data_IF_107447212095
#
_entry.id   IF_107447212095
#
_cell.length_a   1.000
_cell.length_b   1.000
_cell.length_c   1.000
_cell.angle_alpha   90.00
_cell.angle_beta   90.00
_cell.angle_gamma   90.00
#
_symmetry.space_group_name_H-M   'P 1'
#
loop_
_entity.id
_entity.type
_entity.pdbx_description
1 polymer ?
#
# COMPACT_ATOMS: atom_id res chain seq x y z
N UNK A 1 -15.44 30.47 -6.03
CA UNK A 1 -15.32 28.82 -6.54
C UNK A 1 -15.94 28.38 -4.66
N UNK A 2 -16.49 27.67 -4.85
CA UNK A 2 -17.24 27.75 -3.01
C UNK A 2 -15.87 26.60 -2.32
N UNK A 3 -16.18 26.40 -1.47
CA UNK A 3 -14.65 25.43 -0.60
C UNK A 3 -15.60 23.86 -0.41
N UNK A 4 -15.12 23.31 -1.17
CA UNK A 4 -15.85 22.10 -0.89
C UNK A 4 -14.87 21.01 0.08
N UNK A 5 -15.54 19.90 0.99
CA UNK A 5 -14.73 19.06 1.24
C UNK A 5 -14.68 17.67 0.59
N UNK A 6 -13.74 16.84 0.64
CA UNK A 6 -13.71 15.77 0.39
C UNK A 6 -13.24 14.43 1.06
N UNK A 7 -12.98 13.68 0.72
CA UNK A 7 -12.28 12.76 1.62
C UNK A 7 -11.32 11.94 0.21
N UNK A 8 -10.38 10.96 0.86
CA UNK A 8 -9.33 10.09 0.19
C UNK A 8 -9.14 9.05 1.32
N UNK A 9 -9.70 7.67 0.88
CA UNK A 9 -10.04 6.37 1.03
C UNK A 9 -9.56 5.63 0.67
N UNK A 10 -7.98 4.91 1.41
CA UNK A 10 -7.49 3.82 0.90
C UNK A 10 -8.22 2.17 1.86
N UNK A 11 -7.91 1.32 1.56
CA UNK A 11 -8.29 0.02 1.66
C UNK A 11 -6.51 -0.62 1.69
N UNK A 12 -5.82 -0.43 2.61
CA UNK A 12 -4.47 -1.13 2.58
C UNK A 12 -4.40 -2.38 3.07
N UNK A 13 -3.97 -3.74 1.96
CA UNK A 13 -4.01 -4.92 2.63
C UNK A 13 -2.22 -5.33 2.85
N UNK A 14 -2.03 -6.43 3.51
CA UNK A 14 -0.73 -6.93 3.30
C UNK A 14 -0.57 -8.77 3.45
N UNK A 15 0.66 -8.92 3.75
CA UNK A 15 0.51 -10.48 3.94
C UNK A 15 -0.59 -11.44 3.63
N UNK A 16 -1.47 -11.21 2.48
CA UNK A 16 -2.69 -11.78 1.73
C UNK A 16 -2.33 -13.23 1.05
N UNK A 17 -1.28 -13.73 0.78
CA UNK A 17 -0.39 -15.13 0.42
C UNK A 17 -1.08 -15.74 1.02
N UNK A 18 -1.72 -16.89 0.42
CA UNK A 18 -2.81 -17.94 0.69
C UNK A 18 -3.94 -17.68 1.37
N UNK A 19 -4.39 -16.44 1.41
CA UNK A 19 -5.64 -15.77 2.03
C UNK A 19 -6.71 -15.53 0.65
N UNK A 20 -7.06 -17.16 -0.32
CA UNK A 20 -7.62 -16.51 -1.23
C UNK A 20 -8.82 -16.78 -0.68
N UNK A 21 -9.35 -17.69 0.15
CA UNK A 21 -10.98 -17.85 0.68
C UNK A 21 -10.90 -19.32 1.46
N UNK A 22 -11.82 -19.20 1.57
CA UNK A 22 -12.10 -20.81 2.99
C UNK A 22 -11.28 -20.70 4.01
N UNK A 23 -10.68 -19.40 4.61
CA UNK A 23 -9.78 -19.50 5.88
C UNK A 23 -10.52 -18.87 6.90
N UNK A 24 -10.17 -18.96 8.11
CA UNK A 24 -10.35 -18.10 9.34
C UNK A 24 -9.60 -16.49 9.09
N UNK A 25 -10.21 -16.04 9.53
CA UNK A 25 -9.54 -14.17 9.36
C UNK A 25 -10.29 -13.34 7.94
N UNK A 26 -9.41 -12.94 7.23
CA UNK A 26 -9.42 -11.93 6.49
C UNK A 26 -8.91 -12.94 5.07
N UNK A 27 -9.90 -13.14 4.07
CA UNK A 27 -9.30 -13.78 3.16
C UNK A 27 -9.94 -12.60 1.82
N UNK A 28 -9.40 -12.85 0.80
CA UNK A 28 -9.73 -12.02 -0.88
C UNK A 28 -11.19 -11.92 -1.00
N UNK A 29 -11.61 -13.59 -0.68
CA UNK A 29 -12.90 -13.87 -1.06
C UNK A 29 -14.22 -12.83 -0.11
N UNK A 30 -13.39 -12.76 1.39
CA UNK A 30 -14.65 -11.47 1.85
C UNK A 30 -14.05 -9.89 1.56
N UNK A 31 -13.52 -9.85 1.05
CA UNK A 31 -12.96 -8.55 1.14
C UNK A 31 -13.44 -8.16 -0.26
N UNK A 32 -13.83 -9.12 -1.02
CA UNK A 32 -14.58 -9.32 -2.70
C UNK A 32 -15.90 -8.69 -2.22
N UNK A 33 -16.63 -9.63 -1.17
CA UNK A 33 -18.18 -9.70 -0.60
C UNK A 33 -18.38 -8.39 0.10
N UNK A 34 -17.67 -7.48 0.96
CA UNK A 34 -17.68 -6.75 1.42
C UNK A 34 -17.37 -5.16 0.57
N UNK A 35 -16.57 -4.85 -0.74
CA UNK A 35 -16.56 -4.41 -1.53
C UNK A 35 -17.62 -4.51 -2.42
N UNK A 36 -18.24 -5.34 -3.21
CA UNK A 36 -19.29 -5.96 -3.72
C UNK A 36 -20.83 -4.70 -3.15
N UNK A 37 -20.43 -5.26 -1.27
CA UNK A 37 -22.14 -4.74 -0.77
C UNK A 37 -21.72 -3.32 -0.68
N UNK A 38 -20.93 -2.17 -0.73
CA UNK A 38 -20.64 -0.40 -0.40
C UNK A 38 -21.76 0.07 -1.64
N UNK A 39 -22.21 -0.38 -2.72
CA UNK A 39 -22.99 0.30 -3.73
C UNK A 39 -22.35 1.43 -3.97
N UNK A 40 -21.06 2.01 -4.13
CA UNK A 40 -20.68 3.09 -4.64
C UNK A 40 -20.63 3.33 -5.76
N UNK A 41 -20.67 4.47 -6.44
CA UNK A 41 -20.23 4.75 -7.76
C UNK A 41 -18.64 4.76 -7.62
N UNK A 42 -18.83 4.64 -9.15
CA UNK A 42 -17.11 4.24 -9.39
C UNK A 42 -15.79 5.31 -9.19
N UNK A 43 -16.47 6.67 -9.03
CA UNK A 43 -15.69 7.35 -8.68
C UNK A 43 -15.46 7.83 -7.18
N UNK A 44 -15.98 7.10 -6.18
CA UNK A 44 -16.14 7.68 -4.84
C UNK A 44 -15.76 6.01 -4.38
N UNK A 45 -15.29 5.02 -5.65
CA UNK A 45 -14.80 3.86 -4.70
C UNK A 45 -13.05 4.21 -4.19
N UNK A 46 -12.81 3.52 -2.95
CA UNK A 46 -11.69 3.89 -2.02
C UNK A 46 -10.66 2.97 -3.29
N UNK A 47 -9.38 3.74 -2.60
CA UNK A 47 -8.28 3.11 -3.28
C UNK A 47 -7.83 1.88 -2.85
N UNK A 48 -7.89 0.17 -3.26
CA UNK A 48 -7.12 -0.66 -2.48
C UNK A 48 -5.71 -0.84 -3.46
N UNK A 49 -5.43 -1.32 -2.10
CA UNK A 49 -3.83 -1.01 -2.62
C UNK A 49 -2.98 -2.02 -1.22
N UNK A 50 -1.60 -2.64 -1.58
CA UNK A 50 -1.05 -3.70 -0.88
C UNK A 50 0.22 -3.00 0.03
N UNK A 51 0.99 -3.58 0.33
CA UNK A 51 1.88 -3.05 1.40
C UNK A 51 2.77 -4.33 1.55
N UNK A 52 2.47 -5.45 0.19
CA UNK A 52 3.47 -6.48 0.32
C UNK A 52 2.98 -7.66 0.67
N UNK A 53 3.30 -8.88 0.42
CA UNK A 53 3.29 -10.15 1.00
C UNK A 53 1.72 -11.11 0.05
N UNK A 54 2.19 -10.77 -0.96
CA UNK A 54 0.43 -11.03 -2.19
C UNK A 54 1.15 -12.59 -2.45
N UNK A 55 2.08 -12.59 -2.85
CA UNK A 55 3.19 -13.31 -4.00
C UNK A 55 3.48 -14.21 -2.76
N UNK A 56 4.10 -14.12 -2.17
CA UNK A 56 4.78 -14.99 -0.71
C UNK A 56 5.95 -15.95 -1.60
N UNK A 57 6.70 -16.49 -0.55
CA UNK A 57 7.85 -17.31 -0.71
C UNK A 57 7.99 -18.63 -1.49
N UNK A 58 6.48 -19.40 -1.23
CA UNK A 58 6.24 -20.56 -1.87
C UNK A 58 5.49 -20.99 -2.97
N UNK A 59 4.71 -20.11 -3.62
CA UNK A 59 3.49 -20.07 -5.07
C UNK A 59 4.14 -20.91 -5.72
N UNK A 60 4.11 -21.90 -5.80
CA UNK A 60 4.01 -22.99 -7.06
C UNK A 60 2.45 -22.66 -7.68
N UNK A 61 2.85 -21.45 -8.77
CA UNK A 61 1.16 -21.59 -9.59
C UNK A 61 1.73 -22.57 -10.66
N UNK A 62 0.83 -23.57 -10.74
CA UNK A 62 0.20 -24.39 -11.75
C UNK A 62 -0.37 -23.85 -13.02
N UNK A 63 -1.02 -22.57 -12.61
CA UNK A 63 -1.35 -21.99 -13.92
C UNK A 63 -0.61 -20.82 -14.52
N UNK A 64 -0.94 -20.21 -15.15
CA UNK A 64 -0.27 -19.11 -15.90
C UNK A 64 -0.78 -17.61 -15.24
N UNK A 65 -1.12 -17.48 -14.29
CA UNK A 65 -1.27 -16.64 -13.44
C UNK A 65 -1.20 -17.02 -12.06
N UNK A 66 -0.21 -16.17 -11.41
CA UNK A 66 -1.06 -16.16 -9.85
C UNK A 66 -2.28 -15.69 -9.44
N UNK A 67 -3.02 -16.60 -9.01
CA UNK A 67 -4.32 -16.94 -7.95
C UNK A 67 -4.51 -15.28 -6.95
N UNK A 68 -3.32 -15.42 -6.33
CA UNK A 68 -3.41 -14.10 -5.54
C UNK A 68 -3.28 -12.41 -6.40
N UNK A 69 -2.78 -12.99 -8.01
CA UNK A 69 -2.47 -11.39 -8.52
C UNK A 69 -3.97 -11.27 -9.39
N UNK A 70 -4.58 -12.37 -9.47
CA UNK A 70 -5.93 -12.20 -10.33
C UNK A 70 -6.62 -12.25 -9.14
N UNK A 71 -6.40 -12.22 -7.52
CA UNK A 71 -7.24 -11.49 -6.75
C UNK A 71 -7.41 -9.73 -6.66
N UNK A 72 -6.25 -9.76 -6.78
CA UNK A 72 -5.96 -8.34 -6.90
C UNK A 72 -5.93 -7.17 -8.50
N UNK A 73 -6.65 -8.21 -9.32
CA UNK A 73 -7.03 -7.24 -10.58
C UNK A 73 -8.37 -7.48 -10.43
N UNK A 74 -9.26 -8.54 -10.23
CA UNK A 74 -10.84 -8.58 -9.98
C UNK A 74 -10.50 -7.49 -9.47
N UNK A 75 -10.49 -7.43 -7.98
CA UNK A 75 -10.13 -5.96 -6.84
C UNK A 75 -10.04 -5.48 -7.25
N UNK A 76 -9.52 -4.59 -8.15
CA UNK A 76 -8.93 -3.49 -8.50
C UNK A 76 -8.10 -2.89 -8.18
N UNK A 77 -7.17 -3.64 -7.74
CA UNK A 77 -5.93 -2.69 -6.60
C UNK A 77 -5.02 -1.81 -7.85
N UNK A 78 -5.11 -0.71 -6.99
CA UNK A 78 -4.17 0.49 -7.63
C UNK A 78 -2.73 0.47 -7.68
N UNK A 79 -1.82 -0.36 -6.45
CA UNK A 79 -0.59 -0.18 -6.44
C UNK A 79 -0.22 -1.03 -5.45
N UNK A 80 0.62 -1.72 -5.61
CA UNK A 80 1.08 -2.74 -4.97
C UNK A 80 2.66 -2.69 -4.33
N UNK A 81 3.35 -2.85 -2.94
CA UNK A 81 5.08 -3.10 -2.80
C UNK A 81 5.33 -4.13 -2.75
N UNK A 82 6.34 -4.28 -1.90
CA UNK A 82 7.19 -5.61 -2.17
C UNK A 82 7.54 -6.09 -0.72
N UNK A 83 7.52 -6.63 0.03
CA UNK A 83 7.77 -7.44 1.17
C UNK A 83 9.28 -8.75 0.88
N UNK A 84 9.40 -9.13 2.22
CA UNK A 84 10.56 -9.99 2.21
C UNK A 84 10.44 -11.46 1.64
N UNK A 85 9.06 -11.60 1.48
CA UNK A 85 8.46 -12.88 0.79
C UNK A 85 8.68 -12.61 -0.41
N UNK A 86 8.09 -11.75 -1.00
CA UNK A 86 7.93 -11.26 -2.22
C UNK A 86 9.24 -11.51 -3.05
N UNK A 87 10.46 -10.96 -2.45
CA UNK A 87 12.15 -10.42 -2.97
C UNK A 87 12.64 -11.52 -2.86
N UNK A 88 12.15 -12.72 -1.93
CA UNK A 88 12.30 -14.14 -1.80
C UNK A 88 12.63 -15.33 -2.86
N UNK A 89 11.69 -14.94 -3.55
CA UNK A 89 10.85 -15.67 -4.67
C UNK A 89 11.04 -14.27 -6.01
N UNK A 90 11.67 -13.82 -6.17
CA UNK A 90 12.29 -13.07 -7.42
C UNK A 90 11.61 -13.39 -8.88
N UNK A 91 11.68 -14.70 -9.15
CA UNK A 91 10.96 -15.17 -10.41
C UNK A 91 9.81 -15.47 -9.95
N UNK A 92 8.93 -15.80 -9.04
CA UNK A 92 7.48 -15.58 -9.18
C UNK A 92 6.87 -14.41 -9.16
N UNK A 93 7.44 -13.51 -8.05
CA UNK A 93 6.97 -12.28 -8.36
C UNK A 93 7.26 -11.56 -9.89
N UNK A 94 8.26 -11.68 -10.42
CA UNK A 94 8.51 -11.37 -11.94
C UNK A 94 7.24 -11.77 -12.67
N UNK A 95 7.03 -13.01 -12.40
CA UNK A 95 5.78 -13.19 -13.11
C UNK A 95 4.75 -12.80 -12.65
N UNK A 96 4.64 -12.78 -11.52
CA UNK A 96 3.29 -12.26 -11.14
C UNK A 96 3.25 -10.61 -11.51
N UNK A 97 3.85 -9.38 -11.64
CA UNK A 97 4.16 -8.55 -12.18
C UNK A 97 3.45 -8.52 -13.18
N UNK A 98 4.23 -9.34 -14.61
CA UNK A 98 4.04 -9.08 -15.49
C UNK A 98 2.31 -9.25 -16.24
N UNK A 99 1.17 -9.88 -14.70
CA UNK A 99 -0.23 -10.53 -15.08
C UNK A 99 -0.61 -9.41 -14.30
N UNK A 100 -0.24 -8.82 -13.60
CA UNK A 100 -0.92 -7.54 -12.62
C UNK A 100 -1.17 -6.50 -13.46
N UNK A 101 -2.41 -6.11 -13.60
CA UNK A 101 -3.51 -4.62 -13.74
C UNK A 101 -3.39 -4.02 -13.17
N UNK A 102 -1.87 -3.55 -11.83
CA UNK A 102 -2.11 -2.14 -11.46
C UNK A 102 -0.03 -2.44 -11.41
N UNK A 103 0.39 -1.22 -11.30
CA UNK A 103 2.09 -1.23 -11.12
C UNK A 103 2.53 -1.90 -9.06
N UNK A 104 3.54 -2.20 -9.22
CA UNK A 104 4.50 -1.74 -8.61
C UNK A 104 5.43 -1.26 -8.01
N UNK A 105 5.42 -0.97 -6.60
CA UNK A 105 6.09 0.89 -6.35
C UNK A 105 7.28 0.20 -5.59
N UNK A 106 8.31 0.67 -5.43
CA UNK A 106 9.44 0.25 -4.61
C UNK A 106 10.87 1.41 -5.29
N UNK A 107 11.03 2.27 -4.40
CA UNK A 107 12.36 3.21 -4.61
C UNK A 107 13.64 2.20 -4.49
N UNK A 108 13.49 1.71 -3.80
CA UNK A 108 15.21 1.08 -3.15
C UNK A 108 15.12 -0.28 -3.86
N UNK A 109 14.34 -1.07 -4.70
CA UNK A 109 14.67 -2.19 -5.46
C UNK A 109 15.26 -1.67 -6.55
N UNK A 110 16.66 -1.88 -6.78
CA UNK A 110 17.34 -1.68 -8.04
C UNK A 110 17.61 -2.14 -8.89
N UNK A 111 17.97 -2.04 -10.20
CA UNK A 111 18.90 -3.05 -11.20
C UNK A 111 20.50 -2.53 -11.20
N UNK A 112 20.93 -3.56 -10.84
CA UNK A 112 22.26 -3.44 -9.40
C UNK A 112 23.39 -2.14 -10.59
N UNK A 113 23.57 -2.27 -11.83
CA UNK A 113 24.15 -1.35 -13.25
C UNK A 113 23.80 -0.16 -13.26
N UNK A 114 22.17 -0.22 -13.51
CA UNK A 114 21.58 1.78 -13.64
C UNK A 114 21.29 1.93 -12.39
N UNK A 115 21.37 1.66 -11.53
CA UNK A 115 20.73 1.88 -10.17
C UNK A 115 19.37 2.74 -10.51
N UNK A 116 18.77 2.13 -11.68
CA UNK A 116 17.34 2.70 -11.64
C UNK A 116 16.28 1.24 -10.76
N UNK A 117 15.31 2.28 -10.44
CA UNK A 117 14.09 1.19 -9.72
C UNK A 117 13.84 -0.29 -10.78
N UNK A 118 13.90 -1.45 -10.43
CA UNK A 118 13.98 -2.63 -10.89
C UNK A 118 12.49 -2.93 -11.51
N UNK A 119 11.37 -2.14 -10.84
CA UNK A 119 9.78 -2.70 -11.09
C UNK A 119 9.60 -1.29 -11.95
N UNK A 120 10.04 -0.51 -12.62
CA UNK A 120 9.15 0.41 -12.99
C UNK A 120 9.64 2.13 -12.64
N UNK A 121 8.33 2.34 -12.43
CA UNK A 121 8.05 3.78 -11.90
C UNK A 121 7.36 3.95 -10.08
N UNK A 122 8.37 4.30 -9.96
CA UNK A 122 8.40 3.64 -7.97
C UNK A 122 7.61 4.69 -7.14
N UNK A 123 6.64 5.13 -7.79
CA UNK A 123 5.50 5.95 -7.30
C UNK A 123 3.98 6.51 -8.37
N UNK A 124 3.10 6.65 -7.64
CA UNK A 124 1.40 6.71 -8.73
C UNK A 124 1.48 7.71 -8.11
N UNK A 125 0.75 8.92 -9.50
CA UNK A 125 0.11 9.60 -9.11
C UNK A 125 -1.80 9.82 -8.95
N UNK A 126 -2.36 10.32 -8.10
CA UNK A 126 -4.08 10.10 -8.32
C UNK A 126 -4.17 11.57 -8.39
N UNK A 127 -5.26 12.03 -9.22
CA UNK A 127 -6.06 13.18 -9.56
C UNK A 127 -7.30 13.49 -8.68
N UNK A 128 -7.57 13.64 -7.64
CA UNK A 128 -9.01 13.58 -6.97
C UNK A 128 -9.29 14.76 -6.54
N UNK A 129 -10.62 15.25 -7.23
CA UNK A 129 -10.95 16.90 -6.96
C UNK A 129 -9.93 17.79 -7.62
N UNK A 130 -9.09 17.48 -8.70
CA UNK A 130 -8.16 18.25 -9.36
C UNK A 130 -6.77 18.78 -7.72
N UNK A 131 -6.90 17.69 -6.90
CA UNK A 131 -5.71 17.42 -5.85
C UNK A 131 -4.99 16.32 -6.80
N UNK A 132 -3.66 16.66 -6.64
CA UNK A 132 -2.50 16.00 -6.78
C UNK A 132 -1.99 14.87 -6.12
N UNK A 133 -2.15 13.98 -5.90
CA UNK A 133 -2.05 13.08 -3.86
C UNK A 133 -0.84 11.98 -4.74
N UNK A 134 0.30 12.18 -4.38
CA UNK A 134 1.39 11.08 -4.77
C UNK A 134 1.38 10.23 -3.73
N UNK A 135 1.67 8.86 -3.98
CA UNK A 135 1.83 7.44 -3.17
C UNK A 135 3.36 7.17 -3.71
N UNK A 136 4.35 6.85 -2.84
CA UNK A 136 5.90 6.11 -3.20
C UNK A 136 5.85 5.39 -2.25
N UNK A 137 6.54 4.14 -2.88
CA UNK A 137 6.82 2.85 -2.34
C UNK A 137 8.27 2.68 -1.69
N UNK A 138 8.54 1.96 -0.54
CA UNK A 138 9.69 1.68 -0.52
C UNK A 138 10.03 0.10 0.81
N UNK A 139 10.84 -0.81 0.06
CA UNK A 139 11.19 -1.76 0.81
C UNK A 139 12.07 -1.64 2.18
N UNK A 140 11.52 -2.03 3.63
CA UNK A 140 12.10 -1.82 4.68
C UNK A 140 13.08 -2.75 5.17
N UNK A 141 13.68 -3.98 4.17
CA UNK A 141 14.54 -4.85 4.95
C UNK A 141 16.09 -4.18 4.40
N UNK A 142 17.15 -4.88 4.71
CA UNK A 142 18.55 -4.87 4.67
C UNK A 142 18.98 -4.24 3.03
N UNK A 143 20.08 -3.28 2.71
CA UNK A 143 20.79 -3.22 1.54
C UNK A 143 21.32 -4.60 1.44
N UNK A 144 21.29 -4.99 0.73
CA UNK A 144 21.80 -6.27 -0.24
C UNK A 144 21.76 -6.71 -1.53
N UNK A 145 22.24 -7.90 -2.06
CA UNK A 145 22.26 -8.04 -3.08
C UNK A 145 20.79 -9.31 -3.07
N UNK A 146 20.21 -9.02 -3.81
CA UNK A 146 19.26 -9.95 -4.28
C UNK A 146 19.48 -11.10 -5.12
N UNK A 147 20.12 -10.75 -6.21
CA UNK A 147 20.39 -11.65 -7.73
C UNK A 147 21.43 -10.49 -8.06
N UNK A 148 22.26 -11.30 -9.28
CA UNK A 148 22.85 -11.26 -10.07
C UNK A 148 22.70 -9.02 -10.82
N UNK A 149 21.49 -9.23 -10.66
CA UNK A 149 20.71 -8.22 -11.15
C UNK A 149 20.17 -7.21 -10.62
N UNK A 150 19.64 -7.46 -9.49
CA UNK A 150 18.72 -7.26 -8.99
C UNK A 150 19.22 -6.73 -7.33
N UNK A 151 19.50 -5.41 -6.55
CA UNK A 151 19.80 -4.91 -5.57
C UNK A 151 18.89 -4.33 -4.61
N UNK A 152 18.68 -4.66 -3.50
CA UNK A 152 17.99 -3.84 -2.68
C UNK A 152 19.43 -2.19 -1.78
N UNK A 153 18.72 -1.29 -1.80
CA UNK A 153 19.72 -0.23 -1.66
C UNK A 153 19.48 0.88 -0.41
N UNK A 154 20.14 1.79 0.16
CA UNK A 154 19.70 1.94 1.42
C UNK A 154 18.08 2.64 1.32
N UNK A 155 17.38 2.73 2.17
CA UNK A 155 16.23 2.91 1.70
C UNK A 155 15.50 4.68 2.10
N UNK A 156 16.94 5.17 3.02
CA UNK A 156 16.64 6.75 3.31
C UNK A 156 17.09 7.66 2.14
N UNK A 157 18.43 7.19 1.42
CA UNK A 157 19.04 7.90 0.62
C UNK A 157 17.77 7.60 -0.38
N UNK A 158 17.15 6.74 -0.88
CA UNK A 158 15.89 6.08 -2.11
C UNK A 158 15.02 7.07 -2.21
N UNK A 159 14.52 7.41 -0.68
CA UNK A 159 13.52 8.47 -0.40
C UNK A 159 13.77 9.57 -0.91
N UNK A 160 15.04 10.21 -0.50
CA UNK A 160 15.34 11.56 -0.36
C UNK A 160 15.47 11.80 -1.94
N UNK A 161 16.04 11.06 -2.75
CA UNK A 161 16.39 10.96 -4.02
C UNK A 161 14.97 11.07 -4.94
N UNK A 162 13.88 10.21 -4.42
CA UNK A 162 12.63 10.11 -5.10
C UNK A 162 12.04 11.46 -5.04
N UNK A 163 11.85 11.42 -3.67
CA UNK A 163 10.85 12.81 -3.07
C UNK A 163 11.31 14.28 -3.37
N UNK A 164 12.52 14.73 -3.84
CA UNK A 164 12.88 15.30 -4.48
C UNK A 164 12.59 15.64 -6.28
N UNK A 165 13.06 14.39 -6.55
CA UNK A 165 12.45 14.04 -8.36
C UNK A 165 10.83 14.34 -8.40
N UNK A 166 10.10 13.63 -7.50
CA UNK A 166 8.45 13.75 -7.19
C UNK A 166 8.39 15.42 -7.15
N UNK A 167 8.69 16.13 -6.33
CA UNK A 167 8.37 17.42 -5.81
C UNK A 167 8.56 18.00 -6.85
N UNK A 168 9.71 18.39 -7.32
CA UNK A 168 10.28 18.51 -8.72
C UNK A 168 9.49 18.68 -10.05
N UNK A 169 9.36 17.17 -10.37
CA UNK A 169 8.57 16.93 -11.14
C UNK A 169 7.21 16.86 -11.24
N UNK A 170 6.71 16.60 -10.58
CA UNK A 170 5.18 16.39 -10.30
C UNK A 170 4.61 17.59 -9.75
N UNK A 171 5.27 17.77 -8.78
CA UNK A 171 4.81 18.93 -7.40
C UNK A 171 3.24 18.35 -6.98
N UNK A 172 3.07 17.50 -6.64
CA UNK A 172 2.09 16.84 -5.64
C UNK A 172 1.99 17.78 -4.95
N UNK A 173 0.58 17.96 -4.13
CA UNK A 173 -0.88 18.83 -3.40
C UNK A 173 -0.49 17.64 -1.82
N UNK A 174 0.08 16.43 -1.95
CA UNK A 174 0.06 15.39 -0.34
C UNK A 174 0.77 14.11 -0.94
N UNK A 175 1.49 13.55 -0.08
CA UNK A 175 2.70 12.56 -0.32
C UNK A 175 1.90 11.47 0.86
N UNK A 176 1.78 10.66 0.49
CA UNK A 176 1.89 9.71 1.34
C UNK A 176 3.00 8.41 0.82
N UNK A 177 3.71 7.51 2.24
CA UNK A 177 4.58 6.64 1.77
C UNK A 177 4.46 5.71 2.45
N UNK A 178 4.81 4.04 1.37
CA UNK A 178 4.38 2.87 1.75
C UNK A 178 6.07 2.38 2.04
N UNK A 179 6.10 1.72 3.60
CA UNK A 179 7.27 1.10 3.26
C UNK A 179 6.95 -0.30 4.10
N UNK A 180 7.31 -1.49 3.02
CA UNK A 180 7.16 -2.63 3.84
C UNK A 180 8.08 -3.10 4.43
N UNK A 181 7.72 -3.97 5.16
CA UNK A 181 9.08 -4.92 6.80
C UNK A 181 9.50 -3.95 6.97
N UNK A 182 9.06 -3.18 7.63
CA UNK A 182 9.63 -1.90 8.61
C UNK A 182 10.17 -2.36 9.56
N UNK A 183 11.30 -1.87 10.59
CA UNK A 183 11.58 -2.30 12.43
C UNK A 183 10.75 -1.53 13.16
N UNK A 184 10.37 -2.15 14.33
CA UNK A 184 9.40 -1.38 15.14
C UNK A 184 10.72 -0.43 16.16
N UNK A 185 11.97 -0.86 15.79
CA UNK A 185 13.21 0.52 16.60
C UNK A 185 12.95 2.14 16.06
N UNK A 186 12.56 2.63 17.03
CA UNK A 186 11.74 4.65 17.61
C UNK A 186 13.69 4.58 16.61
N UNK A 187 14.21 4.54 16.95
CA UNK A 187 15.73 4.93 16.02
C UNK A 187 15.59 5.02 14.57
N UNK A 188 15.56 4.12 13.94
CA UNK A 188 15.72 4.01 13.13
C UNK A 188 14.00 4.80 12.07
N UNK A 189 12.99 4.48 12.78
CA UNK A 189 11.98 5.39 12.72
C UNK A 189 12.28 6.77 12.86
N UNK A 190 12.83 7.32 13.44
CA UNK A 190 13.12 8.68 13.19
C UNK A 190 14.12 9.46 12.43
N UNK A 191 15.12 8.42 11.91
CA UNK A 191 15.68 8.52 10.83
C UNK A 191 15.55 8.25 9.44
N UNK A 192 14.44 7.54 9.23
CA UNK A 192 13.17 7.45 7.97
C UNK A 192 12.66 8.63 7.94
N UNK A 193 11.97 9.28 8.96
CA UNK A 193 10.83 10.46 9.29
C UNK A 193 11.70 11.73 8.65
N UNK A 194 13.10 11.75 8.91
CA UNK A 194 14.26 12.67 8.84
C UNK A 194 14.42 12.73 6.81
N UNK A 195 14.36 11.85 6.91
CA UNK A 195 14.35 11.48 5.05
C UNK A 195 13.05 11.70 4.36
N UNK A 196 12.22 11.89 4.74
CA UNK A 196 10.84 11.91 4.22
C UNK A 196 10.38 13.66 4.42
N UNK A 197 11.32 14.41 4.19
CA UNK A 197 10.57 15.70 4.10
C UNK A 197 9.76 16.00 2.53
N UNK A 198 8.72 16.78 2.94
CA UNK A 198 7.52 17.08 2.05
C UNK A 198 6.30 15.92 2.11
N UNK A 199 6.14 15.09 3.16
CA UNK A 199 5.37 13.65 3.36
C UNK A 199 4.66 14.29 4.16
N UNK A 200 3.13 13.56 4.35
CA UNK A 200 1.97 13.93 4.80
C UNK A 200 1.73 12.64 6.12
N UNK A 201 1.81 11.67 5.22
CA UNK A 201 1.63 10.32 5.56
C UNK A 201 2.99 9.57 5.88
N UNK A 202 3.58 8.36 6.40
CA UNK A 202 4.09 7.34 6.43
C UNK A 202 3.24 5.93 6.54
N UNK A 203 2.76 5.00 5.84
CA UNK A 203 2.21 3.41 6.66
C UNK A 203 3.83 2.49 6.55
N UNK A 204 3.89 2.55 7.97
CA UNK A 204 4.53 0.87 7.58
C UNK A 204 4.01 -0.22 7.99
N UNK A 205 4.50 -1.44 7.05
CA UNK A 205 4.15 -2.51 7.35
C UNK A 205 5.04 -3.54 8.17
N UNK A 206 4.35 -4.10 9.40
CA UNK A 206 4.93 -5.15 10.31
C UNK A 206 4.22 -6.76 9.85
N UNK A 207 5.17 -7.16 11.03
CA UNK A 207 4.61 -8.55 10.81
C UNK A 207 2.92 -8.64 11.28
N UNK A 208 2.23 -10.14 11.13
CA UNK A 208 1.00 -10.14 11.23
C UNK A 208 0.59 -10.53 12.76
N UNK A 209 0.17 -9.61 13.06
CA UNK A 209 -0.60 -9.90 14.53
C UNK A 209 -2.00 -10.57 14.50
N UNK A 210 -1.89 -11.93 15.13
CA UNK A 210 -2.97 -12.41 14.95
C UNK A 210 -4.51 -12.08 15.90
N UNK A 211 -3.90 -11.66 16.84
CA UNK A 211 -4.73 -11.20 17.93
C UNK A 211 -5.06 -9.94 17.93
N UNK A 212 -6.43 -9.64 17.59
CA UNK A 212 -7.21 -8.82 17.08
C UNK A 212 -6.59 -7.31 18.49
N UNK A 213 -7.03 -8.00 19.82
CA UNK A 213 -6.75 -6.77 20.52
C UNK A 213 -5.47 -6.14 20.85
N UNK A 214 -4.27 -7.36 19.94
CA UNK A 214 -2.87 -6.37 20.23
C UNK A 214 -2.87 -5.78 18.74
N UNK A 215 -3.54 -6.40 17.99
CA UNK A 215 -3.51 -5.27 16.66
C UNK A 215 -3.19 -3.53 16.85
N UNK A 216 -2.73 -3.19 15.95
CA UNK A 216 -2.49 -1.55 16.53
C UNK A 216 -4.01 -0.58 16.26
N UNK A 217 -3.82 0.24 17.44
CA UNK A 217 -5.10 0.57 17.72
C UNK A 217 -5.63 1.55 16.92
N UNK A 218 -7.34 1.83 16.19
CA UNK A 218 -7.24 2.78 15.88
C UNK A 218 -6.93 4.42 16.13
N UNK A 219 -6.41 5.32 14.99
CA UNK A 219 -6.33 6.78 15.29
C UNK A 219 -7.15 7.80 14.43
N UNK A 220 -7.07 8.19 15.17
CA UNK A 220 -8.29 9.81 14.98
C UNK A 220 -7.70 10.67 14.82
N UNK A 221 -7.34 11.66 13.72
CA UNK A 221 -7.01 13.52 14.31
C UNK A 221 -7.83 14.15 13.41
N UNK A 222 -8.07 15.40 14.20
CA UNK A 222 -8.88 16.30 13.14
C UNK A 222 -7.81 17.72 13.92
N UNK A 223 -7.15 18.20 12.55
CA UNK A 223 -6.23 19.08 12.49
C UNK A 223 -6.55 20.59 12.96
N UNK A 224 -6.34 21.40 13.92
CA UNK A 224 -6.58 22.50 14.20
C UNK A 224 -5.95 23.74 12.88
N UNK A 225 -6.69 24.49 12.57
CA UNK A 225 -6.71 26.14 11.47
C UNK A 225 -5.06 26.67 11.88
N UNK A 226 -4.33 26.60 10.62
CA UNK A 226 -3.13 27.32 10.82
C UNK A 226 -1.67 26.41 11.55
N UNK A 227 -1.90 24.92 11.94
CA UNK A 227 -0.93 24.10 11.99
C UNK A 227 -0.07 23.96 10.98
N UNK A 228 0.87 23.34 10.97
CA UNK A 228 1.57 22.54 9.86
C UNK A 228 1.45 21.33 10.42
N UNK A 229 1.30 21.14 8.88
CA UNK A 229 0.86 19.28 8.61
C UNK A 229 2.37 18.49 9.23
N UNK A 230 1.80 17.68 10.39
CA UNK A 230 3.16 17.12 10.78
C UNK A 230 3.14 16.13 9.99
N UNK A 231 4.66 14.93 10.23
CA UNK A 231 4.47 13.80 9.51
C UNK A 231 3.90 13.38 10.53
N UNK A 232 2.67 12.31 9.78
CA UNK A 232 2.30 11.44 10.87
C UNK A 232 2.63 9.79 10.20
N UNK A 233 2.87 9.18 11.16
CA UNK A 233 3.47 7.61 11.19
C UNK A 233 2.66 6.86 11.59
N UNK A 234 2.37 5.38 10.50
CA UNK A 234 1.39 4.35 11.38
C UNK A 234 1.70 3.12 10.99
N UNK A 235 1.89 2.31 11.89
CA UNK A 235 1.69 0.97 11.75
C UNK A 235 0.50 -0.25 11.26
N UNK A 236 0.97 -0.85 10.27
CA UNK A 236 0.02 -1.78 9.74
C UNK A 236 0.34 -3.19 10.01
N UNK A 237 -0.13 -4.08 11.24
CA UNK A 237 0.11 -5.08 11.79
C UNK A 237 -0.91 -6.15 10.91
N UNK A 238 -2.28 -5.54 10.75
CA UNK A 238 -3.65 -6.62 10.21
C UNK A 238 -2.96 -7.39 8.97
N UNK A 239 -3.91 -7.73 8.13
CA UNK A 239 -4.40 -8.08 6.60
C UNK A 239 -4.88 -7.15 6.21
N UNK A 240 -6.14 -6.19 6.76
CA UNK A 240 -6.65 -4.78 5.70
C UNK A 240 -6.58 -3.47 6.86
N UNK A 241 -5.93 -2.53 6.37
CA UNK A 241 -5.97 -1.48 7.00
C UNK A 241 -7.22 -0.59 6.54
N UNK A 242 -8.08 0.30 6.91
CA UNK A 242 -8.72 1.51 6.50
C UNK A 242 -8.19 2.66 6.58
N UNK A 243 -7.57 3.74 5.97
CA UNK A 243 -7.19 5.24 6.27
C UNK A 243 -7.94 5.82 5.33
N UNK A 244 -8.55 7.11 5.95
CA UNK A 244 -9.27 7.81 5.41
C UNK A 244 -9.13 9.06 6.05
N UNK A 245 -8.74 10.34 4.79
CA UNK A 245 -7.82 11.05 5.12
C UNK A 245 -8.34 12.33 4.55
N UNK A 246 -9.38 13.45 4.97
CA UNK A 246 -10.27 14.37 5.17
C UNK A 246 -9.36 15.99 4.71
N UNK A 247 -9.67 16.30 3.34
CA UNK A 247 -9.39 17.36 2.96
C UNK A 247 -10.52 18.92 2.54
N UNK A 248 -10.02 20.12 2.64
CA UNK A 248 -11.18 21.07 2.02
C UNK A 248 -10.23 21.69 0.80
N UNK A 249 -11.04 22.08 -0.19
CA UNK A 249 -10.23 22.78 -1.54
C UNK A 249 -10.21 24.33 -1.11
N UNK A 250 -9.45 24.65 -1.08
CA UNK A 250 -8.93 26.22 -1.27
C UNK A 250 -8.87 26.72 -2.83
N UNK A 251 -9.13 27.97 -3.40
CA UNK A 251 -9.39 28.91 -4.13
C UNK A 251 -7.65 28.12 -5.07
N UNK A 252 -6.37 27.96 -4.75
CA UNK A 252 -5.46 27.47 -5.68
C UNK A 252 -4.68 26.58 -4.63
N UNK A 253 -5.17 26.17 -3.34
CA UNK A 253 -4.76 24.92 -2.84
C UNK A 253 -5.20 23.79 -2.09
N UNK A 254 -5.11 22.71 -1.05
CA UNK A 254 -5.93 22.05 -0.66
C UNK A 254 -5.39 22.09 0.66
N UNK A 255 -6.21 22.02 1.71
CA UNK A 255 -6.26 21.77 3.54
C UNK A 255 -6.32 20.70 3.62
N UNK A 256 -5.30 19.99 4.37
CA UNK A 256 -5.24 19.03 4.78
C UNK A 256 -6.54 18.81 6.51
N UNK A 257 -7.49 18.01 7.16
CA UNK A 257 -7.98 18.70 8.08
C UNK A 257 -8.30 17.51 9.27
N UNK A 258 -7.48 16.51 9.19
CA UNK A 258 -7.44 15.43 9.54
C UNK A 258 -7.29 13.77 9.03
N UNK A 259 -7.28 12.99 9.63
CA UNK A 259 -7.38 11.28 9.28
C UNK A 259 -7.62 10.49 10.29
N UNK A 260 -8.13 9.41 9.91
CA UNK A 260 -8.58 8.58 11.05
C UNK A 260 -7.79 6.77 10.13
N UNK A 261 -7.33 6.24 10.72
CA UNK A 261 -6.77 4.67 10.25
C UNK A 261 -7.28 3.51 11.29
N UNK A 262 -7.55 2.84 10.51
CA UNK A 262 -7.89 1.42 11.59
C UNK A 262 -7.76 0.04 11.19
N UNK A 263 -7.01 -0.52 11.85
CA UNK A 263 -7.18 -2.30 11.34
C UNK A 263 -8.76 -2.74 11.45
N UNK A 264 -9.09 -3.42 9.79
CA UNK A 264 -10.34 -3.99 9.52
C UNK A 264 -10.58 -5.39 9.87
N UNK A 265 -9.48 -6.34 10.39
CA UNK A 265 -9.17 -7.44 10.43
C UNK A 265 -10.75 -8.44 11.24
N UNK A 266 -11.27 -7.70 12.55
CA UNK A 266 -12.20 -8.13 13.07
C UNK A 266 -13.32 -7.79 12.36
N UNK A 267 -13.93 -7.13 11.25
CA UNK A 267 -14.60 -6.49 10.63
C UNK A 267 -14.94 -7.69 9.62
N UNK A 268 -13.73 -7.62 8.58
CA UNK A 268 -13.64 -8.35 7.38
C UNK A 268 -13.36 -9.98 7.13
N UNK A 269 -13.17 -10.44 8.67
CA UNK A 269 -13.02 -11.87 9.52
C UNK A 269 -14.65 -12.53 9.30
N UNK A 270 -15.28 -11.59 10.00
CA UNK A 270 -16.80 -11.85 10.18
C UNK A 270 -17.97 -11.90 8.42
N UNK A 271 -17.11 -11.21 7.51
CA UNK A 271 -18.13 -11.23 6.29
C UNK A 271 -18.11 -12.92 5.33
N UNK A 272 -19.22 -12.81 4.89
CA UNK A 272 -19.39 -14.14 4.11
C UNK A 272 -18.27 -14.29 2.87
N UNK A 273 -17.76 -15.12 2.45
CA UNK A 273 -17.01 -15.35 1.37
C UNK A 273 -17.72 -14.78 -0.03
N UNK A 274 -17.45 -14.01 -0.69
CA UNK A 274 -17.92 -14.12 -2.27
C UNK A 274 -17.98 -15.54 -2.98
N UNK A 275 -18.90 -15.74 -3.44
CA UNK A 275 -19.19 -17.47 -4.06
C UNK A 275 -18.84 -17.16 -5.46
N UNK A 276 -19.05 -16.20 -6.19
CA UNK A 276 -18.52 -16.01 -7.47
C UNK A 276 -17.29 -15.69 -7.69
N UNK A 277 -16.65 -14.98 -6.48
CA UNK A 277 -15.12 -14.68 -6.52
C UNK A 277 -14.25 -16.62 -5.98
N UNK A 278 -14.97 -17.04 -5.57
CA UNK A 278 -14.54 -18.19 -5.23
C UNK A 278 -14.20 -19.26 -6.41
N UNK A 279 -15.52 -19.33 -7.71
CA UNK A 279 -15.62 -20.37 -8.09
C UNK A 279 -14.35 -19.16 -9.45
N UNK A 280 -14.07 -17.94 -9.38
CA UNK A 280 -13.31 -17.46 -10.69
C UNK A 280 -11.92 -17.98 -10.31
N UNK A 281 -11.29 -18.11 -8.48
CA UNK A 281 -10.13 -18.50 -8.04
C UNK A 281 -9.78 -19.92 -8.45
N UNK A 282 -10.64 -20.60 -8.23
CA UNK A 282 -10.91 -22.63 -8.38
C UNK A 282 -10.14 -22.81 -9.97
N UNK A 283 -10.40 -21.90 -10.50
CA UNK A 283 -10.28 -22.07 -12.28
C UNK A 283 -8.50 -22.01 -12.32
N UNK A 284 -7.77 -21.84 -11.39
CA UNK A 284 -6.05 -21.12 -10.96
C UNK A 284 -5.78 -21.97 -10.45
N UNK A 285 -6.82 -22.85 -9.27
CA UNK A 285 -5.63 -23.47 -8.46
C UNK A 285 -5.56 -24.81 -9.24
#
# INVERSE_FOLDING_TARGET
MVSEFFNVKLYITQHMNERLGRKEGVTFGKISSAVNSMNMKEYERPIFCDLGGAVGDSVNVRGPQNPHIMSMNHLRYKFATLNVSDLKNIAGTSKAMRTSYFPWISTNIVQKFTNEPFYGQPYRIFNMNKMKLAVVGGYGGPAEEKTEQISAVNLQASFKKWLRYLHSKENPDYVIVFVSDFTNDDEEIEKLKISLEGVGIVIIGSDYEKNYDEQTSPFSTTRVHGEKVPLYHHVHNGRIMELDIRFKTRVNTFEYLGHSMAVRDKEFSKVAEDIEYLDLVYRYL
#
